data_IF_660563882260
#
_entry.id   IF_660563882260
#
_cell.length_a   1.000
_cell.length_b   1.000
_cell.length_c   1.000
_cell.angle_alpha   90.00
_cell.angle_beta   90.00
_cell.angle_gamma   90.00
#
_symmetry.space_group_name_H-M   'P 1'
#
loop_
_entity.id
_entity.type
_entity.pdbx_description
1 polymer ?
#
# COMPACT_ATOMS: atom_id res chain seq x y z
N UNK A 1 -66.24 44.24 35.13
CA UNK A 1 -65.67 43.49 33.39
C UNK A 1 -65.22 42.30 33.81
N UNK A 2 -65.45 41.34 32.69
CA UNK A 2 -65.88 40.01 33.01
C UNK A 2 -64.96 38.47 32.54
N UNK A 3 -65.28 37.72 32.65
CA UNK A 3 -65.74 36.57 31.71
C UNK A 3 -64.18 35.86 31.72
N UNK A 4 -63.99 34.56 32.56
CA UNK A 4 -64.51 33.18 32.50
C UNK A 4 -64.99 32.59 31.07
N UNK A 5 -64.14 32.16 30.69
CA UNK A 5 -64.75 30.35 30.03
C UNK A 5 -63.80 29.55 30.64
N UNK A 6 -64.08 28.55 31.31
CA UNK A 6 -63.86 27.27 31.07
C UNK A 6 -65.13 26.34 31.16
N UNK A 7 -64.91 25.28 30.03
CA UNK A 7 -66.12 24.28 29.94
C UNK A 7 -65.17 22.97 29.28
N UNK A 8 -65.49 21.94 30.22
CA UNK A 8 -65.49 20.74 30.24
C UNK A 8 -66.43 19.92 30.04
N UNK A 9 -66.69 18.66 29.67
CA UNK A 9 -66.37 17.57 29.07
C UNK A 9 -67.18 17.03 28.73
N UNK A 10 -66.54 16.03 27.55
CA UNK A 10 -67.85 14.54 26.65
C UNK A 10 -66.86 13.48 27.38
N UNK A 11 -67.84 12.31 27.98
CA UNK A 11 -67.48 11.09 28.50
C UNK A 11 -68.26 10.08 27.43
N UNK A 12 -67.50 8.94 27.61
CA UNK A 12 -68.10 7.60 27.50
C UNK A 12 -67.69 7.33 25.72
N UNK A 13 -67.60 5.26 25.55
CA UNK A 13 -66.90 4.72 26.13
C UNK A 13 -66.32 3.42 25.45
N UNK A 14 -65.96 2.13 26.50
CA UNK A 14 -65.87 0.90 25.99
C UNK A 14 -64.89 0.68 25.08
N UNK A 15 -63.99 -0.39 25.58
CA UNK A 15 -63.97 -1.89 26.85
C UNK A 15 -63.15 -2.36 26.46
N UNK A 16 -62.74 -2.55 27.51
CA UNK A 16 -61.91 -4.09 28.14
C UNK A 16 -61.04 -4.65 27.49
N UNK A 17 -59.70 -4.85 28.15
CA UNK A 17 -59.15 -5.91 28.69
C UNK A 17 -58.51 -6.44 27.59
N UNK A 18 -57.01 -6.75 27.66
CA UNK A 18 -56.25 -7.81 27.86
C UNK A 18 -54.77 -7.08 27.81
N UNK A 19 -53.75 -7.03 28.75
CA UNK A 19 -53.07 -8.35 29.15
C UNK A 19 -51.36 -8.34 28.75
N UNK A 20 -50.50 -7.35 28.46
CA UNK A 20 -48.99 -7.52 28.62
C UNK A 20 -48.86 -8.62 27.99
N UNK A 21 -48.01 -8.48 26.64
CA UNK A 21 -47.06 -9.34 26.01
C UNK A 21 -46.27 -8.14 24.86
N UNK A 22 -45.37 -8.03 24.44
CA UNK A 22 -44.04 -7.69 23.56
C UNK A 22 -43.48 -6.19 23.67
N UNK A 23 -43.11 -5.99 24.39
CA UNK A 23 -41.72 -4.41 23.69
C UNK A 23 -41.31 -5.42 22.57
N UNK A 24 -41.82 -5.34 21.22
CA UNK A 24 -41.33 -5.31 19.90
C UNK A 24 -42.27 -5.09 18.68
N UNK A 25 -42.29 -3.63 18.90
CA UNK A 25 -42.58 -3.32 17.35
C UNK A 25 -43.38 -1.27 17.72
N UNK A 26 -41.90 -0.88 17.84
CA UNK A 26 -41.68 0.90 17.43
C UNK A 26 -40.43 1.20 17.13
N UNK A 27 -39.51 -0.05 16.90
CA UNK A 27 -38.23 0.36 16.09
C UNK A 27 -38.60 0.26 14.34
N UNK A 28 -39.53 0.23 14.06
CA UNK A 28 -39.88 0.12 12.54
C UNK A 28 -41.05 1.69 11.90
N UNK A 29 -40.35 2.73 12.86
CA UNK A 29 -41.23 3.73 11.96
C UNK A 29 -39.63 4.55 11.49
N UNK A 30 -38.33 4.49 11.73
CA UNK A 30 -37.56 4.98 11.11
C UNK A 30 -36.67 4.54 10.10
N UNK A 31 -37.60 3.58 9.55
CA UNK A 31 -37.40 2.67 8.08
C UNK A 31 -37.84 2.27 7.16
N UNK A 32 -38.34 3.80 6.84
CA UNK A 32 -38.82 4.38 5.31
C UNK A 32 -39.01 5.61 4.59
N UNK A 33 -37.84 6.74 5.88
CA UNK A 33 -37.24 7.92 4.49
C UNK A 33 -35.99 7.46 4.18
N UNK A 34 -35.23 7.02 3.08
CA UNK A 34 -34.38 7.11 3.19
C UNK A 34 -33.63 8.39 2.96
N UNK A 35 -32.17 8.76 2.85
CA UNK A 35 -31.18 9.87 3.72
C UNK A 35 -32.44 10.78 2.20
N UNK A 36 -32.60 12.17 3.69
CA UNK A 36 -33.36 12.92 2.87
C UNK A 36 -31.94 14.27 1.55
N UNK A 37 -32.58 14.63 0.63
CA UNK A 37 -32.19 14.84 -0.54
C UNK A 37 -31.08 16.08 -0.04
N UNK A 38 -30.59 16.92 1.25
CA UNK A 38 -29.84 17.12 1.69
C UNK A 38 -28.36 16.70 2.21
N UNK A 39 -28.90 15.21 2.81
CA UNK A 39 -27.46 13.91 3.17
C UNK A 39 -27.11 13.46 2.16
N UNK A 40 -27.87 13.36 1.12
CA UNK A 40 -27.67 12.68 -0.11
C UNK A 40 -26.83 13.66 -0.87
N UNK A 41 -26.91 14.95 -0.99
CA UNK A 41 -26.09 15.69 -1.90
C UNK A 41 -25.06 15.93 -1.18
N UNK A 42 -24.55 16.36 0.03
CA UNK A 42 -23.88 16.30 0.91
C UNK A 42 -22.47 14.94 0.61
N UNK A 43 -23.27 13.61 0.88
CA UNK A 43 -22.29 12.49 0.36
C UNK A 43 -21.68 12.63 -0.95
N UNK A 44 -23.15 12.68 -2.02
CA UNK A 44 -22.24 13.32 -3.16
C UNK A 44 -21.23 14.10 -3.37
N UNK A 45 -20.91 15.35 -3.10
CA UNK A 45 -20.37 16.03 -3.19
C UNK A 45 -19.02 15.48 -2.42
N UNK A 46 -18.53 15.04 -1.09
CA UNK A 46 -17.90 14.14 -0.69
C UNK A 46 -17.26 13.40 -1.61
N UNK A 47 -18.06 12.57 -2.13
CA UNK A 47 -17.51 10.94 -2.83
C UNK A 47 -16.70 11.81 -4.56
N UNK A 48 -17.40 12.75 -4.85
CA UNK A 48 -16.71 13.47 -6.02
C UNK A 48 -15.37 13.89 -5.72
N UNK A 49 -15.32 14.59 -4.65
CA UNK A 49 -13.85 15.56 -4.15
C UNK A 49 -13.15 14.00 -4.09
N UNK A 50 -13.80 13.23 -3.44
CA UNK A 50 -12.09 12.25 -2.73
C UNK A 50 -12.19 11.54 -4.63
N UNK A 51 -13.00 11.05 -4.86
CA UNK A 51 -12.44 10.74 -6.64
C UNK A 51 -11.95 11.65 -7.29
N UNK A 52 -11.89 12.32 -7.07
CA UNK A 52 -11.16 13.59 -7.70
C UNK A 52 -10.17 13.47 -7.59
N UNK A 53 -9.44 13.66 -5.84
CA UNK A 53 -8.14 13.68 -5.08
C UNK A 53 -7.42 12.36 -5.37
N UNK A 54 -8.09 11.47 -5.72
CA UNK A 54 -7.88 9.95 -6.02
C UNK A 54 -7.60 9.56 -7.55
N UNK A 55 -8.13 10.11 -8.32
CA UNK A 55 -7.89 10.87 -9.87
C UNK A 55 -6.55 11.10 -10.14
N UNK A 56 -5.88 12.20 -9.36
CA UNK A 56 -4.82 13.06 -9.12
C UNK A 56 -4.01 12.52 -8.57
N UNK A 57 -3.95 11.28 -7.62
CA UNK A 57 -2.80 10.47 -7.00
C UNK A 57 -2.92 11.50 -5.29
N UNK A 58 -3.84 11.87 -4.83
CA UNK A 58 -3.76 12.76 -3.38
C UNK A 58 -5.12 11.81 -2.48
N UNK A 59 -5.29 10.55 -3.15
CA UNK A 59 -6.07 10.35 -2.55
C UNK A 59 -6.05 8.63 -3.09
N UNK A 60 -6.21 7.22 -1.71
CA UNK A 60 -6.25 5.71 -2.48
C UNK A 60 -7.96 5.92 -3.40
N UNK A 61 -7.94 5.20 -4.00
CA UNK A 61 -8.96 4.86 -4.66
C UNK A 61 -10.08 4.33 -3.76
N UNK A 62 -9.46 3.48 -2.82
CA UNK A 62 -10.04 2.79 -1.72
C UNK A 62 -10.79 3.69 -0.60
N UNK A 63 -9.93 4.76 -0.62
CA UNK A 63 -10.43 6.07 0.12
C UNK A 63 -11.97 6.72 0.05
N UNK A 64 -12.58 5.89 -1.33
CA UNK A 64 -13.80 6.91 -1.57
C UNK A 64 -14.64 6.21 -1.44
N UNK A 65 -14.97 6.75 0.05
CA UNK A 65 -16.33 6.01 0.85
C UNK A 65 -17.36 7.07 1.48
N UNK A 66 -16.62 8.03 0.57
CA UNK A 66 -18.07 9.62 0.65
C UNK A 66 -18.40 9.88 2.17
N UNK A 67 -17.13 9.82 2.91
CA UNK A 67 -16.74 10.36 4.86
C UNK A 67 -15.78 11.48 5.14
N UNK A 68 -16.13 12.38 4.94
CA UNK A 68 -14.99 13.18 5.12
C UNK A 68 -14.08 13.28 6.28
N UNK A 69 -13.49 12.36 6.59
CA UNK A 69 -12.88 11.30 7.40
C UNK A 69 -11.50 12.48 7.55
N UNK A 70 -10.41 11.72 8.24
CA UNK A 70 -9.19 11.87 8.80
C UNK A 70 -8.19 11.99 7.16
N UNK A 71 -8.43 11.26 6.76
CA UNK A 71 -7.78 10.90 5.65
C UNK A 71 -8.51 11.85 4.31
N UNK A 72 -9.35 12.06 3.84
CA UNK A 72 -9.96 13.30 3.08
C UNK A 72 -9.18 14.24 3.32
N UNK A 73 -9.38 14.79 4.81
CA UNK A 73 -8.92 16.08 5.45
C UNK A 73 -7.13 16.47 4.90
N UNK A 74 -6.58 15.29 4.90
CA UNK A 74 -5.37 15.19 5.27
C UNK A 74 -4.58 15.12 3.62
N UNK A 75 -5.50 14.66 2.47
CA UNK A 75 -5.38 14.19 1.32
C UNK A 75 -5.51 15.75 0.65
N UNK A 76 -6.60 16.63 1.20
CA UNK A 76 -7.13 17.90 1.21
C UNK A 76 -6.03 18.63 1.23
N UNK A 77 -5.43 18.53 2.38
CA UNK A 77 -4.35 19.50 3.01
C UNK A 77 -2.87 19.40 1.73
N UNK A 78 -2.94 18.34 1.38
CA UNK A 78 -1.72 17.90 0.91
C UNK A 78 -1.69 18.69 -0.51
N UNK A 79 -3.31 18.79 -1.54
CA UNK A 79 -3.67 18.81 -2.56
C UNK A 79 -3.73 20.41 -2.43
N UNK A 80 -4.11 21.55 -1.21
CA UNK A 80 -3.57 22.98 -0.87
C UNK A 80 -2.53 22.69 -0.69
N UNK A 81 -1.28 22.45 -0.36
CA UNK A 81 0.00 23.02 -0.17
C UNK A 81 0.47 22.77 -1.63
N UNK A 82 0.11 21.46 -2.20
CA UNK A 82 0.51 21.87 -4.03
C UNK A 82 0.20 22.29 -4.63
N UNK A 83 -1.07 23.07 -4.27
CA UNK A 83 -1.87 24.19 -5.15
C UNK A 83 -1.23 25.83 -4.06
N UNK A 84 -0.86 25.69 -3.16
CA UNK A 84 0.06 26.99 -2.72
C UNK A 84 -1.15 27.71 -2.15
N UNK A 85 -2.50 26.86 -1.90
CA UNK A 85 -3.72 27.56 -1.24
C UNK A 85 -3.35 27.38 0.38
N UNK A 86 -4.42 27.59 1.39
CA UNK A 86 -4.06 27.28 2.87
C UNK A 86 -5.06 26.06 3.52
N UNK A 87 -3.67 25.31 3.32
CA UNK A 87 -3.21 23.93 3.68
C UNK A 87 -4.28 23.74 5.44
N UNK A 88 -5.75 23.92 5.28
CA UNK A 88 -6.43 24.07 6.76
C UNK A 88 -7.27 22.63 6.46
N UNK A 89 -7.21 21.82 5.24
CA UNK A 89 -7.75 20.35 5.17
C UNK A 89 -9.41 20.80 4.92
N UNK A 90 -9.69 22.13 4.60
CA UNK A 90 -11.40 22.24 4.42
C UNK A 90 -11.24 22.18 2.85
N UNK A 91 -12.55 21.61 2.31
CA UNK A 91 -12.81 21.24 0.86
C UNK A 91 -13.17 23.13 0.40
N UNK A 92 -13.38 23.82 0.67
CA UNK A 92 -14.06 25.25 -0.07
C UNK A 92 -13.44 25.44 -0.77
N UNK A 93 -14.32 26.86 -1.43
CA UNK A 93 -15.03 26.94 -2.77
C UNK A 93 -12.81 27.57 -3.17
N UNK A 94 -12.52 27.73 -2.64
CA UNK A 94 -11.13 27.61 -3.43
C UNK A 94 -10.24 26.47 -3.89
N UNK A 95 -10.34 25.46 -2.71
CA UNK A 95 -9.77 23.79 -3.08
C UNK A 95 -10.40 23.29 -3.93
N UNK A 96 -11.62 23.27 -4.49
CA UNK A 96 -12.88 22.86 -5.15
C UNK A 96 -12.43 23.76 -6.87
N UNK A 97 -12.31 24.64 -6.56
CA UNK A 97 -12.40 25.49 -7.95
C UNK A 97 -11.11 25.36 -8.42
N UNK A 98 -9.70 25.13 -7.34
CA UNK A 98 -8.39 24.66 -7.82
C UNK A 98 -8.52 23.00 -8.16
N UNK A 99 -9.08 22.20 -7.94
CA UNK A 99 -9.34 20.77 -7.72
C UNK A 99 -9.89 20.01 -9.34
N UNK A 100 -11.44 20.98 -9.07
CA UNK A 100 -11.69 21.12 -10.98
C UNK A 100 -10.64 21.58 -11.68
N UNK A 101 -10.26 22.42 -11.95
CA UNK A 101 -9.33 23.38 -13.00
C UNK A 101 -8.31 22.10 -13.16
N UNK A 102 -7.64 21.58 -12.25
CA UNK A 102 -6.52 20.48 -12.50
C UNK A 102 -7.03 18.84 -13.01
N UNK A 103 -8.40 18.77 -12.99
CA UNK A 103 -9.00 17.49 -13.26
C UNK A 103 -9.09 17.89 -15.30
N UNK A 104 -9.80 19.15 -15.07
CA UNK A 104 -9.84 19.79 -16.81
C UNK A 104 -8.58 19.76 -17.58
N UNK A 105 -7.71 20.06 -16.60
CA UNK A 105 -6.12 20.07 -17.59
C UNK A 105 -5.87 18.63 -17.62
N UNK A 106 -6.42 17.69 -17.02
CA UNK A 106 -5.85 16.23 -16.87
C UNK A 106 -6.64 15.98 -18.21
N UNK A 107 -8.08 15.94 -18.12
CA UNK A 107 -8.94 16.20 -19.41
C UNK A 107 -8.92 16.39 -20.78
N UNK A 108 -8.46 17.39 -20.73
CA UNK A 108 -7.94 18.21 -21.75
C UNK A 108 -6.76 17.49 -22.71
N UNK A 109 -5.59 17.11 -21.76
CA UNK A 109 -4.64 16.34 -22.21
C UNK A 109 -4.73 15.30 -22.27
N UNK A 110 -5.60 13.95 -21.98
CA UNK A 110 -6.26 13.23 -21.91
C UNK A 110 -7.04 13.03 -23.31
N UNK A 111 -7.36 13.96 -23.70
CA UNK A 111 -8.38 13.67 -25.18
C UNK A 111 -9.94 13.47 -24.87
N UNK A 112 -10.50 13.89 -23.61
CA UNK A 112 -11.85 13.80 -22.83
C UNK A 112 -12.09 15.29 -22.74
N UNK A 113 -13.79 14.88 -22.50
CA UNK A 113 -14.51 16.02 -22.16
C UNK A 113 -13.91 16.80 -20.94
N UNK A 114 -13.63 18.14 -20.94
CA UNK A 114 -13.14 18.93 -19.59
C UNK A 114 -14.20 19.09 -18.79
N UNK A 115 -15.05 18.40 -18.67
CA UNK A 115 -16.21 18.61 -17.36
C UNK A 115 -15.63 18.95 -15.99
N UNK A 116 -14.53 18.63 -15.40
CA UNK A 116 -13.89 18.94 -14.35
C UNK A 116 -14.39 17.61 -13.27
N UNK A 117 -14.80 16.89 -13.81
CA UNK A 117 -15.13 15.39 -13.16
C UNK A 117 -13.85 14.41 -13.61
N UNK A 118 -13.64 13.58 -12.39
CA UNK A 118 -12.76 12.70 -12.95
C UNK A 118 -13.62 11.20 -12.68
N UNK A 119 -14.71 11.16 -13.99
CA UNK A 119 -15.51 10.07 -13.54
C UNK A 119 -14.68 9.10 -14.57
N UNK A 120 -15.89 7.61 -14.97
CA UNK A 120 -15.21 6.86 -16.07
C UNK A 120 -14.48 7.03 -16.87
N UNK A 121 -15.15 8.15 -17.71
CA UNK A 121 -14.67 8.79 -18.86
C UNK A 121 -13.13 9.44 -19.33
N UNK A 122 -12.92 10.22 -17.93
CA UNK A 122 -11.44 10.59 -17.43
C UNK A 122 -10.66 9.30 -17.37
N UNK A 123 -11.41 8.70 -16.13
CA UNK A 123 -10.38 7.27 -16.07
C UNK A 123 -9.61 6.34 -17.10
N UNK A 124 -11.02 6.12 -17.90
CA UNK A 124 -10.90 5.18 -19.41
C UNK A 124 -9.88 6.32 -20.31
N UNK A 125 -9.81 7.71 -20.55
CA UNK A 125 -9.18 8.30 -21.50
C UNK A 125 -7.52 8.62 -21.02
N UNK A 126 -7.23 8.70 -19.23
CA UNK A 126 -6.10 8.89 -18.89
C UNK A 126 -5.54 7.03 -18.96
N UNK A 127 -6.23 6.01 -18.95
CA UNK A 127 -5.38 5.04 -19.43
C UNK A 127 -4.89 4.33 -21.08
N UNK A 128 -5.57 4.71 -21.70
CA UNK A 128 -5.68 4.96 -23.64
C UNK A 128 -4.19 6.01 -23.32
N UNK A 129 -4.36 7.26 -22.63
CA UNK A 129 -3.16 7.94 -22.72
C UNK A 129 -2.16 7.42 -22.18
N UNK A 130 -1.61 6.90 -21.25
CA UNK A 130 -1.22 5.99 -20.08
C UNK A 130 -0.51 5.06 -21.26
N UNK A 131 -1.32 4.16 -21.94
CA UNK A 131 -1.19 3.41 -22.96
C UNK A 131 0.02 3.62 -23.91
N UNK A 132 -0.66 4.94 -24.20
CA UNK A 132 -0.26 5.41 -25.58
C UNK A 132 1.21 5.70 -25.62
N UNK A 133 1.95 6.07 -24.38
CA UNK A 133 2.87 7.21 -23.27
C UNK A 133 4.06 5.93 -23.31
N UNK A 134 3.29 4.77 -22.91
CA UNK A 134 4.28 3.70 -22.57
C UNK A 134 4.25 3.53 -20.73
N UNK A 135 3.31 4.20 -20.02
CA UNK A 135 3.07 4.31 -18.82
C UNK A 135 2.04 3.68 -18.33
N UNK A 136 2.22 3.11 -17.20
CA UNK A 136 0.86 2.17 -16.57
C UNK A 136 -0.38 2.67 -16.41
N UNK A 137 -1.49 1.82 -17.12
CA UNK A 137 -2.86 2.40 -17.56
C UNK A 137 -3.33 1.73 -16.61
N UNK A 138 -3.19 2.67 -15.14
CA UNK A 138 -3.86 2.51 -13.71
C UNK A 138 -5.21 4.17 -13.97
N UNK A 139 -5.32 4.59 -14.96
CA UNK A 139 -6.25 5.64 -15.03
C UNK A 139 -5.73 6.63 -14.03
N UNK A 140 -5.12 6.77 -13.20
CA UNK A 140 -4.83 7.92 -11.63
C UNK A 140 -3.98 8.48 -12.73
N UNK A 141 -3.78 10.23 -12.97
CA UNK A 141 -3.02 11.21 -13.37
C UNK A 141 -2.16 11.10 -12.14
N UNK A 142 -1.48 10.49 -11.69
CA UNK A 142 -0.14 10.86 -10.58
C UNK A 142 0.97 11.57 -11.42
N UNK A 143 1.75 11.64 -10.61
CA UNK A 143 3.05 12.42 -10.66
C UNK A 143 3.62 12.32 -12.06
N UNK A 144 3.90 10.99 -12.50
CA UNK A 144 4.03 10.51 -13.75
C UNK A 144 3.53 10.55 -15.33
N UNK A 145 2.09 10.81 -15.12
CA UNK A 145 1.22 10.72 -15.90
C UNK A 145 1.00 12.35 -15.98
N UNK A 146 0.96 13.27 -15.02
CA UNK A 146 0.36 14.29 -15.24
C UNK A 146 2.02 15.38 -15.69
N UNK A 147 2.82 14.63 -15.06
CA UNK A 147 4.78 15.03 -15.92
C UNK A 147 4.35 14.43 -17.73
N UNK A 148 4.09 13.73 -17.93
CA UNK A 148 3.88 13.19 -18.87
C UNK A 148 2.95 14.02 -19.96
N UNK A 149 2.02 14.64 -19.40
CA UNK A 149 1.20 15.59 -19.89
C UNK A 149 1.57 17.16 -20.02
N UNK A 150 2.51 17.25 -19.49
CA UNK A 150 3.46 18.38 -18.66
C UNK A 150 2.35 19.57 -18.23
N UNK A 151 1.73 18.97 -16.88
CA UNK A 151 0.59 19.63 -16.01
C UNK A 151 1.37 19.86 -15.18
N UNK A 152 1.93 20.83 -14.46
CA UNK A 152 2.38 21.28 -13.26
C UNK A 152 1.20 20.25 -12.10
N UNK A 153 1.84 19.88 -11.25
CA UNK A 153 1.40 18.79 -10.00
C UNK A 153 1.33 20.16 -9.08
N UNK A 154 2.25 20.96 -8.92
CA UNK A 154 2.81 21.97 -7.72
C UNK A 154 2.40 23.42 -8.84
N UNK A 155 1.78 24.05 -8.15
CA UNK A 155 1.38 25.44 -8.93
C UNK A 155 2.38 26.49 -7.77
N UNK A 156 3.67 26.64 -8.05
CA UNK A 156 4.60 27.71 -7.42
C UNK A 156 3.84 28.82 -6.49
N UNK A 157 3.74 28.50 -5.41
CA UNK A 157 4.53 29.60 -4.55
C UNK A 157 4.47 29.21 -2.63
N UNK A 158 4.43 28.03 -2.44
CA UNK A 158 4.78 27.57 -1.23
C UNK A 158 6.47 26.63 -2.28
N UNK A 159 7.40 26.21 -0.98
CA UNK A 159 8.64 25.98 -1.19
C UNK A 159 8.37 24.14 -1.69
N UNK A 160 7.57 23.68 -2.38
CA UNK A 160 7.57 22.59 -3.15
C UNK A 160 8.50 22.49 -4.40
N UNK A 161 9.43 21.96 -4.25
CA UNK A 161 10.05 21.59 -5.26
C UNK A 161 10.35 20.24 -5.76
N UNK A 162 11.07 20.20 -6.91
CA UNK A 162 12.06 18.83 -6.90
C UNK A 162 13.22 18.52 -5.80
N UNK A 163 12.97 19.10 -4.67
CA UNK A 163 13.51 19.08 -3.40
C UNK A 163 12.97 18.47 -2.44
N UNK A 164 11.42 18.14 -2.27
CA UNK A 164 10.69 17.46 -1.79
C UNK A 164 10.60 16.12 -1.83
N UNK A 165 10.55 15.77 -3.12
CA UNK A 165 10.76 14.57 -3.84
C UNK A 165 12.27 13.75 -3.54
N UNK A 166 13.23 14.68 -3.24
CA UNK A 166 14.67 14.07 -3.04
C UNK A 166 14.71 13.93 -1.36
N UNK A 167 14.05 14.78 -0.75
CA UNK A 167 14.14 14.91 0.48
C UNK A 167 13.45 13.17 1.13
N UNK A 168 12.19 13.25 0.42
CA UNK A 168 11.66 11.89 0.59
C UNK A 168 12.43 10.48 0.33
N UNK A 169 12.81 11.17 -1.14
CA UNK A 169 13.82 10.13 -1.50
C UNK A 169 15.27 9.08 -0.81
N UNK A 170 15.78 10.32 -0.34
CA UNK A 170 17.08 11.08 0.35
C UNK A 170 16.78 10.16 1.91
N UNK A 171 15.40 10.23 2.75
CA UNK A 171 14.84 9.77 4.03
C UNK A 171 15.12 8.31 3.66
N UNK A 172 14.70 7.96 2.32
CA UNK A 172 14.28 6.63 2.28
C UNK A 172 15.52 6.06 1.92
N UNK A 173 16.42 6.47 1.00
CA UNK A 173 17.47 5.62 1.06
C UNK A 173 18.54 6.36 2.33
N UNK A 174 18.48 6.71 3.01
CA UNK A 174 19.50 6.65 4.18
C UNK A 174 18.38 5.66 5.29
N UNK A 175 17.56 5.43 5.13
CA UNK A 175 16.69 4.20 6.08
C UNK A 175 17.02 3.13 5.65
N UNK A 176 17.73 3.08 4.12
CA UNK A 176 17.38 1.47 3.21
C UNK A 176 16.28 1.11 3.00
N UNK A 177 15.47 1.71 2.32
CA UNK A 177 14.06 1.71 1.67
C UNK A 177 14.42 2.00 -0.14
N UNK A 178 15.44 2.55 -0.32
CA UNK A 178 15.43 3.28 -2.04
C UNK A 178 17.27 3.40 -1.88
N UNK A 179 17.70 2.88 -3.05
CA UNK A 179 18.95 2.66 -3.29
C UNK A 179 19.38 4.30 -3.64
N UNK A 180 20.81 4.26 -3.44
CA UNK A 180 21.03 5.94 -3.24
C UNK A 180 21.22 6.63 -4.89
N UNK A 181 21.29 5.90 -5.86
CA UNK A 181 21.19 6.14 -6.97
C UNK A 181 19.85 6.33 -7.62
N UNK A 182 18.70 6.14 -6.52
CA UNK A 182 17.15 6.65 -7.16
C UNK A 182 17.03 8.20 -6.47
N UNK A 183 17.74 8.37 -5.89
CA UNK A 183 17.63 9.60 -5.57
C UNK A 183 17.84 11.51 -6.58
N UNK A 184 16.81 10.99 -7.88
CA UNK A 184 16.89 11.48 -8.82
C UNK A 184 16.17 13.15 -8.77
N UNK A 185 15.15 12.51 -7.91
CA UNK A 185 13.78 13.43 -7.33
C UNK A 185 12.56 13.25 -8.61
N UNK A 186 12.33 12.08 -9.03
CA UNK A 186 11.27 11.47 -9.92
C UNK A 186 10.61 10.83 -8.95
N UNK A 187 9.47 10.90 -8.38
CA UNK A 187 8.29 9.77 -8.01
C UNK A 187 7.28 8.93 -9.31
N UNK A 188 8.85 7.99 -9.43
CA UNK A 188 9.19 6.53 -9.95
C UNK A 188 8.61 5.56 -9.59
N UNK A 189 8.33 4.43 -10.22
CA UNK A 189 8.16 2.85 -9.24
C UNK A 189 8.99 2.65 -8.39
N UNK A 190 10.43 2.32 -8.30
CA UNK A 190 11.26 2.77 -7.45
C UNK A 190 11.20 3.54 -6.09
N UNK A 191 10.54 4.65 -6.01
CA UNK A 191 10.46 5.78 -5.15
C UNK A 191 8.93 5.20 -4.56
N UNK A 192 8.13 4.63 -5.30
CA UNK A 192 6.80 3.92 -4.77
C UNK A 192 7.10 3.04 -4.02
N UNK A 193 7.90 1.70 -4.52
CA UNK A 193 8.44 0.67 -4.12
C UNK A 193 8.43 1.24 -2.73
N UNK A 194 9.66 1.82 -2.56
CA UNK A 194 10.26 2.71 -1.46
C UNK A 194 9.40 2.80 -0.34
N UNK A 195 8.39 3.63 -1.04
CA UNK A 195 7.29 4.29 -0.02
C UNK A 195 6.55 3.25 0.36
N UNK A 196 5.73 2.14 -0.06
CA UNK A 196 5.31 1.18 -0.11
C UNK A 196 6.06 -0.11 0.87
N UNK A 197 6.97 0.09 1.20
CA UNK A 197 8.00 -0.81 2.08
C UNK A 197 7.92 -0.27 3.39
N UNK A 198 8.24 1.11 3.47
CA UNK A 198 8.32 2.02 4.57
C UNK A 198 7.04 2.52 4.95
N UNK A 199 5.93 2.38 4.16
CA UNK A 199 4.68 2.56 5.15
C UNK A 199 4.55 1.37 5.73
N UNK A 200 4.45 0.17 4.81
CA UNK A 200 4.32 -1.71 5.54
C UNK A 200 5.11 -1.39 6.89
N UNK A 201 6.43 -1.14 7.11
CA UNK A 201 7.53 -1.66 8.28
C UNK A 201 6.82 -0.45 8.95
N UNK A 202 6.63 0.42 9.27
CA UNK A 202 5.96 1.35 10.34
C UNK A 202 3.98 1.40 10.62
N UNK A 203 3.84 0.72 9.88
CA UNK A 203 2.17 0.19 10.01
C UNK A 203 0.88 1.56 9.78
N UNK A 204 1.69 1.83 8.59
CA UNK A 204 0.76 3.11 7.94
C UNK A 204 -0.36 2.16 6.81
N UNK A 205 -0.75 3.20 5.79
CA UNK A 205 -1.65 2.82 5.15
C UNK A 205 -0.76 2.39 4.16
N UNK A 206 -0.48 1.35 3.31
CA UNK A 206 0.06 1.24 2.07
C UNK A 206 -0.42 1.21 0.82
N UNK A 207 -0.47 2.49 0.57
CA UNK A 207 -1.02 3.17 -0.46
C UNK A 207 0.23 3.72 -1.48
N UNK A 208 1.25 3.45 -0.94
CA UNK A 208 2.20 3.93 -2.01
C UNK A 208 2.20 5.60 -2.47
N UNK A 209 1.64 5.76 -1.63
CA UNK A 209 2.06 7.67 -1.49
C UNK A 209 2.67 8.32 -0.22
N UNK A 210 3.26 8.95 -0.54
CA UNK A 210 3.67 9.67 0.17
C UNK A 210 2.94 11.17 0.77
N UNK A 211 2.30 11.12 1.39
CA UNK A 211 1.11 12.09 2.21
C UNK A 211 1.49 11.69 3.89
N UNK A 212 0.92 12.98 4.25
CA UNK A 212 1.19 13.52 5.96
C UNK A 212 1.58 12.93 6.93
N UNK A 213 1.18 11.34 6.74
CA UNK A 213 1.28 10.24 8.01
C UNK A 213 2.70 9.27 7.82
N UNK A 214 3.08 9.23 6.19
CA UNK A 214 4.21 9.08 5.62
C UNK A 214 5.53 10.03 6.11
N UNK A 215 5.15 11.07 5.68
CA UNK A 215 5.97 12.41 5.37
C UNK A 215 6.37 11.94 7.58
N UNK A 216 5.62 12.25 7.46
CA UNK A 216 5.83 12.49 9.51
C UNK A 216 5.88 11.21 10.49
N UNK A 217 5.93 9.95 9.72
CA UNK A 217 6.88 8.71 10.57
C UNK A 217 8.35 8.51 9.77
N UNK A 218 8.97 8.90 8.95
CA UNK A 218 9.49 9.24 8.07
C UNK A 218 10.64 9.83 9.09
N UNK A 219 10.19 11.59 8.98
CA UNK A 219 10.77 12.12 9.79
C UNK A 219 11.08 11.74 10.65
N UNK A 220 9.63 10.98 11.89
CA UNK A 220 10.41 10.85 13.10
C UNK A 220 11.10 9.81 13.55
N UNK A 221 10.76 8.39 12.29
CA UNK A 221 12.10 7.33 12.05
C UNK A 221 13.76 8.52 11.96
N UNK A 222 13.66 9.14 11.21
CA UNK A 222 14.83 9.66 10.58
C UNK A 222 15.28 10.25 12.37
N UNK A 223 14.64 11.27 13.09
CA UNK A 223 14.85 11.87 14.43
C UNK A 223 15.82 10.61 15.15
N UNK A 224 14.70 9.72 15.17
CA UNK A 224 15.42 8.17 15.98
C UNK A 224 16.50 7.91 15.76
N UNK A 225 17.06 7.84 14.31
CA UNK A 225 18.81 7.57 13.90
C UNK A 225 19.49 8.84 14.23
N UNK A 226 19.26 9.92 14.23
CA UNK A 226 20.15 11.42 14.63
C UNK A 226 20.72 11.50 16.16
N UNK A 227 19.35 11.10 16.66
CA UNK A 227 19.81 10.81 17.85
C UNK A 227 20.49 10.06 18.24
N UNK A 228 20.63 8.84 17.76
CA UNK A 228 21.41 7.51 18.14
C UNK A 228 23.07 7.58 17.95
N UNK A 229 22.92 8.34 16.76
CA UNK A 229 24.29 8.84 15.81
C UNK A 229 24.96 10.21 16.39
N UNK A 230 23.84 10.66 17.62
CA UNK A 230 24.52 11.81 18.12
C UNK A 230 24.90 13.03 17.37
N UNK A 231 24.03 12.74 16.15
CA UNK A 231 23.87 14.54 15.40
C UNK A 231 23.02 14.95 15.51
N UNK A 232 22.46 16.25 15.23
CA UNK A 232 21.09 17.19 15.42
C UNK A 232 19.88 16.33 14.65
N UNK A 233 18.93 16.28 15.64
CA UNK A 233 17.49 15.53 14.95
C UNK A 233 16.62 16.61 14.38
N UNK A 234 16.95 16.98 13.00
CA UNK A 234 15.99 18.02 12.48
C UNK A 234 14.92 17.28 11.75
N UNK A 235 15.10 15.80 11.47
CA UNK A 235 14.44 14.76 10.62
C UNK A 235 14.72 14.85 9.31
N UNK A 236 15.90 15.25 8.74
CA UNK A 236 16.04 15.55 7.32
C UNK A 236 17.50 14.40 7.09
N UNK A 237 17.51 13.56 6.12
CA UNK A 237 18.41 12.40 6.46
C UNK A 237 19.45 13.11 5.24
N UNK A 238 20.28 14.11 5.92
CA UNK A 238 21.43 14.99 5.09
C UNK A 238 23.15 14.18 4.98
N UNK A 239 23.40 14.89 4.77
CA UNK A 239 24.87 15.00 4.43
C UNK A 239 25.56 14.63 6.20
N UNK A 240 25.24 15.66 7.42
CA UNK A 240 25.48 15.46 8.42
C UNK A 240 24.77 14.05 9.37
N UNK A 241 23.61 13.84 8.61
CA UNK A 241 23.40 12.46 9.15
C UNK A 241 24.21 11.29 8.51
N UNK A 242 24.19 11.31 7.30
CA UNK A 242 24.67 10.17 6.44
C UNK A 242 26.32 10.10 7.29
N UNK A 243 27.07 11.18 7.79
CA UNK A 243 28.63 11.40 7.96
C UNK A 243 28.53 10.63 9.59
N UNK A 244 27.47 11.05 10.64
CA UNK A 244 27.17 10.84 11.65
C UNK A 244 26.72 8.97 11.88
N UNK A 245 26.33 8.53 11.01
CA UNK A 245 26.07 6.97 11.05
C UNK A 245 27.09 6.59 10.33
N UNK A 246 27.79 7.14 9.31
CA UNK A 246 29.34 6.21 8.80
C UNK A 246 29.81 5.99 10.56
N UNK A 247 29.74 7.03 11.55
CA UNK A 247 31.00 7.22 12.41
C UNK A 247 30.43 5.98 13.47
N UNK A 248 29.04 5.69 13.66
CA UNK A 248 28.19 5.32 14.47
C UNK A 248 28.70 3.54 13.67
N UNK A 249 28.23 3.61 12.08
CA UNK A 249 28.43 2.06 12.22
C UNK A 249 29.83 1.80 12.40
N UNK A 250 31.33 2.86 12.05
CA UNK A 250 32.89 2.24 12.04
C UNK A 250 32.92 1.85 13.93
N UNK A 251 32.30 2.96 14.77
CA UNK A 251 32.33 2.18 16.13
C UNK A 251 31.94 1.03 16.87
N UNK A 252 30.57 0.55 15.64
CA UNK A 252 29.90 -0.80 16.35
C UNK A 252 30.77 -1.77 15.62
N UNK A 253 31.54 -1.53 14.35
CA UNK A 253 31.99 -2.71 13.68
C UNK A 253 30.89 -3.23 12.94
N UNK A 254 30.12 -2.10 12.36
CA UNK A 254 28.92 -2.20 11.07
C UNK A 254 29.71 -1.42 9.44
N UNK A 255 29.77 -2.08 8.74
CA UNK A 255 30.01 -1.18 7.21
C UNK A 255 29.38 0.58 7.46
N UNK A 256 30.47 1.32 7.20
CA UNK A 256 30.18 2.71 6.97
C UNK A 256 29.45 2.87 5.83
N UNK A 257 28.27 2.33 5.94
CA UNK A 257 27.83 2.79 4.04
C UNK A 257 27.13 4.15 4.30
N UNK A 258 26.81 4.69 5.94
CA UNK A 258 26.28 6.14 6.00
C UNK A 258 24.34 5.55 5.94
N UNK A 259 24.27 4.20 5.61
CA UNK A 259 22.48 3.81 5.85
C UNK A 259 22.32 3.21 7.23
N UNK A 260 21.23 3.80 7.21
CA UNK A 260 20.61 3.37 8.61
C UNK A 260 19.75 1.80 8.16
N UNK A 261 19.86 1.49 7.74
CA UNK A 261 19.37 -0.21 7.07
C UNK A 261 18.99 -0.94 8.50
N UNK A 262 18.44 -2.41 8.11
CA UNK A 262 17.95 -2.96 9.37
C UNK A 262 19.00 -3.38 10.31
N UNK A 263 20.11 -3.62 9.67
CA UNK A 263 21.43 -3.78 10.49
C UNK A 263 21.76 -2.81 11.59
N UNK A 264 22.34 -1.85 11.09
CA UNK A 264 22.35 0.06 11.61
C UNK A 264 21.60 0.50 12.09
N UNK A 265 19.85 -0.20 12.48
CA UNK A 265 18.67 0.41 13.06
C UNK A 265 18.40 -0.98 14.40
N UNK A 266 19.00 -1.95 13.98
CA UNK A 266 19.38 -2.59 14.93
C UNK A 266 19.98 -2.76 16.12
N UNK A 267 21.81 -2.41 15.36
CA UNK A 267 22.26 -1.84 16.42
C UNK A 267 22.18 -0.67 17.20
N UNK A 268 21.47 0.46 16.81
CA UNK A 268 20.69 1.79 17.44
C UNK A 268 19.64 1.05 18.14
N UNK A 269 19.49 0.24 18.46
CA UNK A 269 18.00 -0.21 19.26
C UNK A 269 16.49 0.37 18.50
N UNK A 270 16.67 0.91 17.76
CA UNK A 270 15.86 1.71 16.93
C UNK A 270 14.90 0.04 16.46
N UNK A 271 13.84 -0.15 16.62
CA UNK A 271 12.76 -1.08 16.09
C UNK A 271 12.26 -0.83 14.56
N UNK A 272 11.97 -0.87 13.66
CA UNK A 272 10.94 -0.87 13.07
C UNK A 272 10.24 -1.60 13.39
N UNK A 273 9.24 -0.49 14.04
CA UNK A 273 7.98 -1.29 15.07
C UNK A 273 7.12 -1.05 13.81
N UNK A 274 6.40 -2.15 13.72
CA UNK A 274 5.42 -2.27 13.55
C UNK A 274 4.26 -2.24 14.55
N UNK A 275 3.94 -1.03 14.77
CA UNK A 275 2.89 0.07 15.23
C UNK A 275 1.53 0.01 15.15
N UNK A 276 0.78 -0.67 15.34
CA UNK A 276 1.31 -1.10 16.96
C UNK A 276 -0.72 -2.17 17.75
N UNK A 277 -0.21 -2.47 18.70
CA UNK A 277 -1.11 -2.88 20.10
C UNK A 277 -0.90 -2.92 21.62
N UNK A 278 -1.78 -2.55 22.18
CA UNK A 278 -1.48 -2.60 23.86
C UNK A 278 -1.63 -3.52 24.25
N UNK A 279 -0.87 -4.14 25.78
CA UNK A 279 -0.22 -5.27 25.92
C UNK A 279 -1.17 -6.56 25.91
N UNK A 280 -1.47 -7.43 25.17
CA UNK A 280 -1.82 -8.84 25.48
C UNK A 280 -1.93 -8.94 23.96
N UNK A 281 -1.10 -9.93 23.44
CA UNK A 281 -1.01 -10.88 21.97
C UNK A 281 0.14 -11.06 21.49
N UNK A 282 0.66 -12.29 21.72
CA UNK A 282 1.78 -12.62 20.83
C UNK A 282 2.69 -12.39 19.79
N UNK A 283 3.15 -11.30 19.77
CA UNK A 283 3.78 -10.64 18.40
C UNK A 283 4.64 -11.17 17.66
N UNK A 284 3.80 -11.14 16.67
CA UNK A 284 4.90 -12.12 15.29
C UNK A 284 6.12 -10.68 14.95
N UNK A 285 6.97 -11.41 14.97
CA UNK A 285 8.08 -10.75 14.77
C UNK A 285 8.95 -10.82 13.10
N UNK A 286 9.84 -10.06 12.78
CA UNK A 286 10.53 -9.90 11.69
C UNK A 286 10.77 -11.47 11.34
N UNK A 287 10.56 -12.27 10.68
CA UNK A 287 10.82 -13.66 10.12
C UNK A 287 12.27 -13.57 10.43
N UNK A 288 12.99 -14.71 11.45
CA UNK A 288 14.53 -14.59 11.40
C UNK A 288 15.06 -15.89 10.62
N UNK A 289 16.09 -15.26 9.67
CA UNK A 289 16.30 -16.00 9.03
C UNK A 289 18.24 -16.28 9.23
N UNK A 290 18.47 -18.04 9.15
CA UNK A 290 19.88 -17.99 9.73
C UNK A 290 20.68 -17.33 8.32
N UNK A 291 22.06 -16.68 8.53
CA UNK A 291 23.07 -16.66 7.61
C UNK A 291 23.00 -17.40 6.67
N UNK A 292 22.36 -16.54 5.36
CA UNK A 292 22.47 -17.65 4.18
C UNK A 292 23.89 -17.74 3.65
N UNK A 293 24.06 -19.03 2.81
CA UNK A 293 25.53 -19.01 2.18
C UNK A 293 25.13 -19.80 0.88
N UNK A 294 25.40 -19.61 -0.50
CA UNK A 294 25.65 -20.11 -1.88
C UNK A 294 25.00 -19.38 -2.74
N UNK A 295 25.20 -19.81 -3.89
CA UNK A 295 24.35 -19.55 -5.17
C UNK A 295 23.18 -18.53 -4.67
N UNK A 296 22.35 -17.85 -5.15
CA UNK A 296 21.33 -17.05 -5.28
C UNK A 296 19.50 -18.33 -5.45
N UNK A 297 19.56 -19.33 -5.65
CA UNK A 297 18.87 -20.47 -5.78
C UNK A 297 19.39 -21.39 -4.15
N UNK A 298 20.15 -21.30 -3.68
CA UNK A 298 20.44 -22.01 -2.56
C UNK A 298 20.03 -21.37 -1.55
N UNK A 299 20.48 -19.42 -1.44
CA UNK A 299 19.85 -18.59 -0.69
C UNK A 299 18.50 -18.80 -0.46
N UNK A 300 17.54 -18.92 -1.60
CA UNK A 300 15.99 -18.77 -1.77
C UNK A 300 15.44 -20.15 -0.59
N UNK A 301 16.11 -21.27 -0.85
CA UNK A 301 15.93 -22.51 -0.74
C UNK A 301 15.67 -22.72 0.98
N UNK A 302 17.07 -21.70 1.50
CA UNK A 302 17.76 -22.07 3.19
C UNK A 302 16.70 -20.97 3.85
N UNK A 303 15.98 -19.65 2.98
CA UNK A 303 15.29 -18.84 3.72
C UNK A 303 13.60 -19.49 3.59
N UNK A 304 13.51 -20.27 2.40
CA UNK A 304 12.54 -20.75 2.85
C UNK A 304 12.18 -21.89 3.50
N UNK A 305 13.10 -22.72 3.75
CA UNK A 305 13.23 -23.84 4.85
C UNK A 305 13.27 -23.40 5.96
N UNK A 306 13.83 -22.15 6.07
CA UNK A 306 13.96 -21.49 7.90
C UNK A 306 12.38 -21.32 8.28
N UNK A 307 11.57 -21.07 7.41
CA UNK A 307 10.04 -20.68 8.09
C UNK A 307 8.92 -21.73 7.86
N UNK A 308 9.33 -23.10 7.63
CA UNK A 308 8.61 -23.76 8.08
C UNK A 308 8.23 -24.06 9.09
N UNK A 309 6.99 -24.40 9.39
CA UNK A 309 5.68 -24.44 10.23
C UNK A 309 5.58 -22.96 10.79
N UNK A 310 5.92 -21.60 10.33
CA UNK A 310 5.00 -20.79 10.91
C UNK A 310 3.81 -20.14 9.86
N UNK A 311 3.21 -19.78 11.43
CA UNK A 311 1.40 -19.24 11.11
C UNK A 311 0.76 -18.76 10.68
N UNK A 312 0.01 -17.82 10.04
CA UNK A 312 -0.78 -16.43 9.61
C UNK A 312 -1.37 -16.54 11.41
N UNK A 313 -1.52 -15.09 12.01
CA UNK A 313 -2.16 -14.84 12.99
C UNK A 313 -3.37 -14.48 12.96
N UNK A 314 -4.47 -14.68 12.30
CA UNK A 314 -5.99 -14.28 12.10
C UNK A 314 -5.80 -13.42 10.68
N UNK A 315 -7.04 -13.56 9.79
CA UNK A 315 -7.54 -12.52 9.04
C UNK A 315 -6.04 -12.71 8.09
N UNK A 316 -5.46 -13.39 7.81
CA UNK A 316 -4.09 -13.65 6.67
C UNK A 316 -2.63 -13.11 7.34
N UNK A 317 -2.61 -12.20 8.45
CA UNK A 317 -1.60 -11.54 9.10
C UNK A 317 -0.21 -12.58 8.83
N UNK A 318 1.15 -12.17 8.38
CA UNK A 318 1.75 -13.19 7.98
C UNK A 318 3.10 -11.83 8.72
N UNK A 319 3.99 -12.61 8.88
CA UNK A 319 5.72 -12.03 8.69
C UNK A 319 6.01 -11.34 7.44
N UNK A 320 5.45 -11.85 6.09
CA UNK A 320 6.10 -11.43 5.63
C UNK A 320 5.56 -9.91 3.93
N UNK A 321 4.56 -9.56 5.09
CA UNK A 321 3.97 -8.40 4.38
C UNK A 321 2.54 -8.06 5.38
N UNK A 322 1.84 -7.52 4.42
CA UNK A 322 0.01 -6.91 5.12
C UNK A 322 -0.58 -8.24 5.05
N UNK A 323 -1.81 -7.82 6.12
CA UNK A 323 -2.55 -9.49 6.44
C UNK A 323 -3.78 -9.18 5.29
N UNK A 324 -3.40 -10.22 4.23
CA UNK A 324 -4.05 -10.55 3.35
C UNK A 324 -3.62 -11.54 2.49
N UNK A 325 -3.85 -12.62 1.21
CA UNK A 325 -3.28 -13.72 1.19
C UNK A 325 -1.88 -13.78 0.70
N UNK A 326 -1.14 -14.53 1.69
CA UNK A 326 0.27 -14.21 1.34
C UNK A 326 1.45 -15.10 0.80
N UNK A 327 0.96 -16.01 -0.07
CA UNK A 327 1.49 -17.12 -0.71
C UNK A 327 2.44 -16.57 -1.28
N UNK A 328 2.58 -15.30 -2.39
CA UNK A 328 3.37 -14.58 -3.23
C UNK A 328 3.89 -13.20 -2.53
N UNK A 329 3.79 -12.60 -0.69
CA UNK A 329 4.68 -11.87 0.30
C UNK A 329 5.92 -13.13 0.69
N UNK A 330 5.35 -14.33 1.22
CA UNK A 330 6.43 -15.48 1.60
C UNK A 330 7.39 -15.38 -0.05
N UNK A 331 7.21 -15.92 -1.05
CA UNK A 331 7.91 -16.74 -2.16
C UNK A 331 8.62 -15.20 -2.53
N UNK A 332 8.46 -14.12 -2.31
CA UNK A 332 9.05 -12.43 -2.94
C UNK A 332 9.65 -12.34 -1.82
N UNK A 333 9.26 -12.46 -0.54
CA UNK A 333 10.46 -12.31 0.47
C UNK A 333 11.82 -13.48 0.22
N UNK A 334 11.25 -14.86 0.19
CA UNK A 334 12.48 -15.88 0.36
C UNK A 334 13.38 -15.01 -0.82
N UNK A 335 12.82 -14.80 -2.17
CA UNK A 335 13.52 -13.98 -3.16
C UNK A 335 14.47 -12.94 -2.81
N UNK A 336 14.18 -12.08 -2.00
CA UNK A 336 14.71 -10.84 -1.51
C UNK A 336 15.56 -11.17 -0.81
N UNK A 337 15.61 -12.69 0.14
CA UNK A 337 16.70 -13.02 1.05
C UNK A 337 18.01 -13.14 0.15
N UNK A 338 17.72 -13.61 -1.49
CA UNK A 338 18.76 -13.36 -1.98
C UNK A 338 19.39 -12.74 -2.77
N UNK A 339 18.68 -11.64 -2.78
CA UNK A 339 19.52 -10.35 -3.39
C UNK A 339 18.33 -10.00 -4.55
N UNK A 340 17.73 -10.77 -4.66
CA UNK A 340 16.88 -10.74 -5.97
C UNK A 340 15.93 -9.34 -5.44
N UNK A 341 15.71 -8.39 -6.29
CA UNK A 341 14.98 -7.36 -6.47
C UNK A 341 13.50 -7.57 -6.88
N UNK A 342 12.66 -8.27 -5.90
CA UNK A 342 11.53 -8.71 -6.62
C UNK A 342 10.50 -9.13 -5.28
N UNK A 343 9.56 -7.92 -5.31
CA UNK A 343 8.34 -7.95 -3.99
C UNK A 343 7.12 -7.79 -4.67
N UNK A 344 6.27 -8.12 -4.35
CA UNK A 344 4.56 -8.49 -4.93
C UNK A 344 3.64 -9.67 -4.32
N UNK A 345 2.87 -9.11 -3.60
CA UNK A 345 1.35 -9.96 -3.16
C UNK A 345 0.75 -10.44 -4.34
N UNK A 346 0.63 -10.52 -5.38
CA UNK A 346 0.08 -10.85 -6.19
C UNK A 346 0.74 -12.45 -6.99
N UNK A 347 0.37 -13.31 -7.16
CA UNK A 347 1.00 -14.71 -7.70
C UNK A 347 1.40 -14.80 -9.35
N UNK A 348 0.48 -13.68 -9.95
CA UNK A 348 0.66 -13.88 -11.11
C UNK A 348 1.76 -12.96 -11.84
N UNK A 349 2.57 -12.39 -10.90
CA UNK A 349 3.53 -11.61 -11.18
C UNK A 349 4.95 -12.32 -11.40
N UNK A 350 4.90 -12.82 -10.26
CA UNK A 350 6.26 -14.18 -11.00
C UNK A 350 5.98 -14.39 -12.61
N UNK A 351 5.11 -14.74 -13.19
CA UNK A 351 4.87 -14.82 -14.44
C UNK A 351 5.21 -14.16 -15.48
N UNK A 352 4.97 -12.84 -15.19
CA UNK A 352 5.41 -11.81 -16.10
C UNK A 352 7.03 -11.20 -15.26
N UNK A 353 7.17 -10.99 -14.34
CA UNK A 353 9.07 -11.37 -14.39
C UNK A 353 9.39 -12.32 -15.10
N UNK A 354 9.08 -13.60 -14.86
CA UNK A 354 9.80 -14.58 -15.97
C UNK A 354 9.72 -14.52 -17.20
N UNK A 355 8.85 -13.71 -17.55
CA UNK A 355 8.83 -13.21 -19.51
C UNK A 355 9.68 -12.13 -19.91
N UNK A 356 9.52 -11.17 -18.50
CA UNK A 356 10.15 -10.08 -18.65
C UNK A 356 11.60 -9.92 -18.37
N UNK A 357 12.13 -10.92 -17.88
CA UNK A 357 13.55 -11.70 -17.49
C UNK A 357 13.94 -12.76 -18.57
N UNK A 358 13.16 -13.24 -19.38
CA UNK A 358 13.44 -14.29 -20.34
C UNK A 358 13.57 -15.53 -19.41
N UNK A 359 12.96 -15.67 -18.29
CA UNK A 359 13.38 -17.21 -17.27
C UNK A 359 12.21 -17.80 -16.83
N UNK A 360 10.92 -17.75 -17.86
CA UNK A 360 9.60 -18.04 -17.83
C UNK A 360 9.92 -19.70 -18.67
N UNK A 361 9.60 -20.55 -17.78
CA UNK A 361 9.75 -22.00 -18.30
C UNK A 361 8.34 -22.73 -19.11
N UNK A 362 8.08 -22.42 -20.49
CA UNK A 362 7.26 -22.64 -21.03
C UNK A 362 6.92 -24.20 -21.57
N UNK A 363 6.12 -25.05 -20.23
CA UNK A 363 5.85 -26.20 -20.04
C UNK A 363 5.90 -26.60 -18.77
N UNK A 364 6.46 -26.21 -18.01
CA UNK A 364 6.91 -26.28 -16.47
C UNK A 364 8.34 -27.26 -16.65
N UNK A 365 8.85 -27.31 -18.08
CA UNK A 365 9.98 -27.81 -18.34
C UNK A 365 11.20 -27.66 -17.18
N UNK A 366 11.83 -28.58 -16.81
CA UNK A 366 13.36 -28.01 -16.05
C UNK A 366 13.14 -27.38 -14.42
N UNK A 367 12.28 -28.08 -13.94
CA UNK A 367 11.83 -27.19 -12.66
C UNK A 367 13.59 -27.66 -11.77
N UNK A 368 13.77 -26.21 -11.32
CA UNK A 368 14.68 -26.12 -10.53
C UNK A 368 14.94 -25.41 -8.91
N UNK A 369 15.85 -25.67 -7.69
CA UNK A 369 15.65 -25.05 -6.51
C UNK A 369 15.56 -24.14 -6.81
N UNK A 370 15.16 -23.31 -6.06
CA UNK A 370 14.76 -21.87 -5.71
C UNK A 370 14.15 -21.03 -6.94
N UNK A 371 13.34 -21.92 -8.33
CA UNK A 371 12.31 -21.29 -8.52
C UNK A 371 10.93 -21.05 -8.17
N UNK A 372 9.93 -20.49 -8.60
CA UNK A 372 8.50 -20.09 -8.04
C UNK A 372 7.91 -20.86 -9.20
N UNK A 373 7.10 -21.30 -8.56
CA UNK A 373 5.86 -22.39 -9.51
C UNK A 373 4.63 -21.58 -8.96
N UNK A 374 4.23 -21.49 -10.27
CA UNK A 374 3.04 -20.63 -9.99
C UNK A 374 1.14 -21.48 -10.73
N UNK A 375 0.03 -21.18 -10.20
CA UNK A 375 -0.66 -22.37 -9.82
C UNK A 375 -1.80 -21.23 -10.28
N UNK A 376 -2.93 -21.94 -11.13
CA UNK A 376 -4.21 -21.79 -11.61
C UNK A 376 -4.23 -21.78 -13.20
N UNK A 377 -4.88 -21.13 -13.98
CA UNK A 377 -5.54 -21.03 -14.96
C UNK A 377 -4.53 -20.13 -16.10
N UNK A 378 -4.18 -19.00 -15.60
CA UNK A 378 -2.98 -18.38 -15.80
C UNK A 378 -2.62 -16.88 -14.95
N UNK A 379 -2.11 -15.92 -15.33
CA UNK A 379 -1.66 -14.76 -15.15
C UNK A 379 -2.27 -13.50 -14.80
N UNK A 380 -3.73 -13.06 -15.50
CA UNK A 380 -4.44 -12.54 -15.76
C UNK A 380 -4.75 -11.64 -14.01
N UNK A 381 -5.21 -12.67 -13.23
CA UNK A 381 -5.66 -11.73 -12.23
C UNK A 381 -5.63 -12.44 -10.94
N UNK A 382 -6.36 -12.28 -9.69
CA UNK A 382 -6.34 -13.14 -8.86
C UNK A 382 -6.90 -14.43 -9.00
N UNK A 383 -8.25 -14.26 -9.45
CA UNK A 383 -9.18 -15.51 -9.77
C UNK A 383 -8.57 -16.57 -10.64
N UNK A 384 -7.81 -16.39 -11.91
CA UNK A 384 -7.31 -16.93 -12.62
C UNK A 384 -5.21 -17.59 -12.00
N UNK A 385 -4.78 -16.76 -11.21
CA UNK A 385 -3.46 -16.66 -10.79
C UNK A 385 -3.67 -16.88 -8.98
N UNK A 386 -3.79 -18.26 -8.83
CA UNK A 386 -4.54 -18.54 -7.53
C UNK A 386 -3.53 -18.62 -5.90
N UNK A 387 -2.23 -18.96 -6.64
CA UNK A 387 -0.97 -19.67 -5.43
C UNK A 387 0.09 -19.09 -6.29
N UNK A 388 1.04 -19.21 -5.49
CA UNK A 388 2.61 -19.40 -5.60
C UNK A 388 3.35 -20.14 -4.73
N UNK A 389 4.10 -21.32 -5.12
CA UNK A 389 5.28 -21.79 -3.81
C UNK A 389 6.46 -21.80 -4.62
N UNK A 390 7.38 -22.13 -3.95
CA UNK A 390 9.04 -21.99 -4.20
C UNK A 390 9.59 -23.67 -4.21
N UNK A 391 10.20 -23.47 -5.20
CA UNK A 391 10.40 -25.10 -5.27
C UNK A 391 11.94 -25.59 -4.50
N UNK A 392 11.98 -26.45 -3.58
CA UNK A 392 13.01 -26.55 -2.92
C UNK A 392 13.46 -28.16 -3.58
N UNK A 393 12.98 -28.56 -4.09
CA UNK A 393 13.62 -29.78 -4.97
C UNK A 393 12.84 -30.65 -6.45
N UNK A 394 13.62 -30.72 -7.63
CA UNK A 394 13.16 -31.68 -8.66
C UNK A 394 13.52 -33.27 -8.12
N UNK A 395 12.11 -33.61 -8.49
CA UNK A 395 12.88 -35.13 -8.12
C UNK A 395 12.41 -36.44 -9.68
N UNK A 396 13.41 -37.32 -9.90
CA UNK A 396 13.35 -37.98 -10.93
C UNK A 396 12.37 -38.34 -11.60
N UNK A 397 11.05 -38.64 -10.87
CA UNK A 397 10.00 -39.04 -11.10
C UNK A 397 8.92 -38.11 -12.10
N UNK A 398 9.83 -36.82 -12.17
CA UNK A 398 8.65 -36.03 -12.64
C UNK A 398 7.50 -34.81 -11.49
N UNK A 399 8.14 -35.61 -10.02
CA UNK A 399 7.94 -34.88 -8.51
C UNK A 399 8.51 -33.57 -8.67
N UNK A 400 7.63 -32.69 -7.61
CA UNK A 400 8.83 -31.49 -7.09
C UNK A 400 8.45 -31.46 -5.72
N UNK A 401 8.96 -31.12 -4.96
CA UNK A 401 8.71 -30.76 -3.55
C UNK A 401 8.91 -29.22 -3.44
N UNK A 402 8.48 -28.74 -2.88
CA UNK A 402 8.03 -27.05 -2.54
C UNK A 402 7.70 -26.52 -0.97
N UNK A 403 8.39 -25.35 -0.80
CA UNK A 403 7.39 -24.84 0.26
C UNK A 403 6.87 -23.50 0.17
N UNK A 404 5.91 -23.44 0.51
CA UNK A 404 4.73 -22.75 0.35
C UNK A 404 4.08 -22.20 1.55
N UNK A 405 4.11 -20.58 1.25
CA UNK A 405 3.30 -19.92 2.18
C UNK A 405 2.07 -19.94 2.20
N UNK A 406 1.13 -19.51 2.88
CA UNK A 406 -0.48 -19.59 3.11
C UNK A 406 -1.04 -20.70 2.59
N UNK A 407 -0.14 -21.90 2.80
CA UNK A 407 -0.67 -23.09 2.32
C UNK A 407 -1.56 -23.86 4.14
N UNK A 408 -2.69 -23.72 4.09
CA UNK A 408 -3.32 -24.34 5.52
C UNK A 408 -3.09 -23.24 6.52
N UNK A 409 -3.20 -22.10 6.11
CA UNK A 409 -2.83 -20.74 7.08
C UNK A 409 -1.00 -20.71 7.78
N UNK A 410 -0.20 -21.48 6.89
CA UNK A 410 0.82 -21.76 7.28
C UNK A 410 2.05 -22.07 6.16
N UNK A 411 3.45 -21.84 6.57
CA UNK A 411 4.59 -22.05 5.57
C UNK A 411 4.94 -23.81 5.86
N UNK A 412 4.40 -24.36 4.97
CA UNK A 412 4.52 -25.83 4.54
C UNK A 412 5.14 -26.39 3.38
N UNK A 413 5.64 -28.15 3.76
CA UNK A 413 6.12 -28.54 2.47
C UNK A 413 4.86 -29.50 1.81
N UNK A 414 4.85 -29.13 0.40
CA UNK A 414 4.23 -30.24 -0.58
C UNK A 414 4.76 -30.89 -1.42
N UNK A 415 4.34 -32.19 -1.74
CA UNK A 415 4.74 -33.08 -2.82
C UNK A 415 3.84 -33.47 -3.89
N UNK A 416 4.23 -33.37 -4.90
CA UNK A 416 3.04 -33.46 -6.00
C UNK A 416 3.72 -33.65 -7.37
N UNK A 417 3.17 -33.42 -8.70
CA UNK A 417 3.24 -33.65 -9.96
C UNK A 417 2.97 -31.81 -10.13
N UNK A 418 3.62 -30.87 -11.43
CA UNK A 418 3.08 -29.51 -11.35
C UNK A 418 1.67 -29.90 -11.93
N UNK A 419 2.37 -30.75 -13.26
CA UNK A 419 0.60 -30.01 -13.82
C UNK A 419 -0.34 -30.70 -13.38
N UNK A 420 -0.77 -31.57 -12.53
CA UNK A 420 -1.75 -32.08 -11.73
C UNK A 420 -2.41 -31.21 -11.10
N UNK A 421 -1.61 -30.08 -10.05
CA UNK A 421 -2.19 -29.56 -9.20
C UNK A 421 -2.42 -28.12 -10.02
N UNK A 422 -2.49 -28.35 -11.28
CA UNK A 422 -2.71 -26.92 -11.95
C UNK A 422 -1.56 -25.87 -11.89
N UNK A 423 -0.64 -26.69 -11.66
CA UNK A 423 0.73 -25.24 -12.32
C UNK A 423 0.80 -24.88 -13.55
N UNK A 424 0.87 -23.86 -13.97
CA UNK A 424 0.84 -22.98 -15.29
C UNK A 424 1.91 -22.36 -15.49
N UNK A 425 2.87 -22.14 -14.69
CA UNK A 425 4.20 -21.43 -14.83
C UNK A 425 5.55 -21.93 -13.81
N UNK A 426 6.70 -21.95 -14.67
CA UNK A 426 7.81 -22.07 -13.69
C UNK A 426 8.25 -20.99 -13.65
N UNK A 427 9.14 -20.16 -12.71
CA UNK A 427 9.81 -19.41 -13.09
C UNK A 427 11.00 -19.26 -12.32
N UNK A 428 12.43 -18.97 -12.94
CA UNK A 428 13.75 -18.62 -12.51
C UNK A 428 14.01 -17.24 -11.86
N UNK A 429 14.33 -17.10 -11.10
CA UNK A 429 15.05 -16.03 -10.84
C UNK A 429 16.38 -15.28 -11.49
N UNK A 430 15.61 -13.93 -11.95
CA UNK A 430 17.44 -13.35 -12.36
C UNK A 430 18.51 -13.47 -11.92
N UNK A 431 19.61 -13.76 -12.64
CA UNK A 431 20.68 -14.08 -12.33
C UNK A 431 21.41 -14.63 -11.25
N UNK A 432 20.08 -15.73 -11.22
CA UNK A 432 20.40 -16.44 -9.69
C UNK A 432 20.98 -18.14 -11.00
#
# INVERSE_FOLDING_TARGET
MPTTILRAPGRAGGTRAAALVLALAAVLAGLLLGPTAGQAHAATDVRLLQRDLAGLSYAPLSGVDGVYGSQTTESVRHFQRDNGLDADGDAGPATLSALTAKVKQVQSKAGTSADGDYGTATLSAVKTYQSAHGLDADGIAGPLTMGAMNIDRITSSGTGTNADTKLLQRDLAGLGYLAANGVDGIYGPATKDAVLAFQSDNALSVDGFAGPQTDAALSAKVKQVQSKAGTPADGDYGTATLDAVKTYQSAHGLDADGIAGPLTMASMGIARELGGGSPGGESGGTPTVPPLSGSARDKIVQAARSQLGVHEWGANCNPYGPCEAWCALFASWTWRQAGISFSTAFSGDFYYYGRNHGTLHSGLSDPQPGDAIVFGSGPQNTSTSVHVGIIEKANADGTVDTIEGNSDDQVMRRHFVPATRGAYAIVSPAGA
#
